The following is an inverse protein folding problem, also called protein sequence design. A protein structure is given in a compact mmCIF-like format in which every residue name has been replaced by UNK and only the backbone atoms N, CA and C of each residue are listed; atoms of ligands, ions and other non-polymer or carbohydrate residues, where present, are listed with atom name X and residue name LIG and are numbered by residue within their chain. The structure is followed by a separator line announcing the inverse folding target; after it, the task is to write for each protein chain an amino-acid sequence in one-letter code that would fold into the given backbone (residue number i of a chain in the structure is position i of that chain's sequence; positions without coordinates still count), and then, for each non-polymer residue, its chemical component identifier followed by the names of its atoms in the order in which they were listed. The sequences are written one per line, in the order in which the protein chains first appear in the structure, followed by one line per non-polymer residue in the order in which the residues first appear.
data_IF_315148737355
#
_entry.id   IF_315148737355
#
_cell.length_a   1.000
_cell.length_b   1.000
_cell.length_c   1.000
_cell.angle_alpha   90.00
_cell.angle_beta   90.00
_cell.angle_gamma   90.00
#
_symmetry.space_group_name_H-M   'P 1'
#
loop_
_entity.id
_entity.type
_entity.pdbx_description
1 polymer ?
#
# COMPACT_ATOMS: atom_id res chain seq x y z
N UNK A 1 -9.43 27.57 -71.91
CA UNK A 1 -8.45 28.57 -71.20
C UNK A 1 -9.46 29.22 -70.14
N UNK A 2 -8.90 29.55 -69.08
CA UNK A 2 -9.35 30.42 -67.62
C UNK A 2 -9.07 29.54 -66.74
N UNK A 3 -8.17 28.82 -65.98
CA UNK A 3 -8.00 28.98 -64.86
C UNK A 3 -7.45 30.15 -64.29
N UNK A 4 -7.66 30.91 -63.19
CA UNK A 4 -7.18 31.90 -62.45
C UNK A 4 -7.84 33.12 -62.02
N UNK A 5 -8.26 33.75 -61.11
CA UNK A 5 -8.77 34.90 -60.73
C UNK A 5 -8.96 34.34 -59.35
N UNK A 6 -10.43 33.28 -58.84
CA UNK A 6 -11.10 33.38 -57.99
C UNK A 6 -10.48 33.04 -56.26
N UNK A 7 -9.09 31.93 -56.56
CA UNK A 7 -8.41 31.43 -55.61
C UNK A 7 -7.26 32.42 -55.24
N UNK A 8 -7.26 33.49 -55.03
CA UNK A 8 -6.78 34.54 -54.28
C UNK A 8 -6.59 35.61 -53.32
N UNK A 9 -8.32 34.89 -52.20
CA UNK A 9 -8.28 34.91 -51.15
C UNK A 9 -8.74 33.78 -50.30
N UNK A 10 -8.11 32.86 -50.25
CA UNK A 10 -8.11 32.10 -49.03
C UNK A 10 -8.21 32.41 -47.92
N UNK A 11 -9.98 31.80 -47.41
CA UNK A 11 -9.78 32.17 -46.52
C UNK A 11 -9.04 30.98 -45.23
N UNK A 12 -9.10 31.78 -44.19
CA UNK A 12 -7.84 31.05 -43.25
C UNK A 12 -8.40 30.55 -41.79
N UNK A 13 -9.63 29.60 -41.78
CA UNK A 13 -9.94 29.12 -40.69
C UNK A 13 -9.25 28.24 -39.85
N UNK A 14 -8.30 27.37 -40.33
CA UNK A 14 -7.08 27.06 -39.71
C UNK A 14 -6.08 27.64 -39.06
N UNK A 15 -5.86 29.09 -39.51
CA UNK A 15 -4.65 29.31 -38.66
C UNK A 15 -5.19 30.32 -37.22
N UNK A 16 -6.64 30.33 -37.26
CA UNK A 16 -7.00 31.16 -35.86
C UNK A 16 -7.26 29.83 -35.06
N UNK A 17 -7.48 28.85 -35.46
CA UNK A 17 -7.78 27.40 -34.32
C UNK A 17 -6.59 26.95 -33.52
N UNK A 18 -5.58 26.95 -34.27
CA UNK A 18 -3.88 27.29 -33.83
C UNK A 18 -3.61 27.67 -32.78
N UNK A 19 -3.96 29.61 -33.60
CA UNK A 19 -3.54 30.39 -32.54
C UNK A 19 -4.27 30.40 -31.06
N UNK A 20 -5.52 30.34 -31.04
CA UNK A 20 -6.54 30.28 -29.94
C UNK A 20 -6.11 29.01 -29.20
N UNK A 21 -5.52 28.01 -29.76
CA UNK A 21 -5.10 26.69 -28.94
C UNK A 21 -3.20 27.05 -28.23
N UNK A 22 -2.73 27.67 -28.67
CA UNK A 22 -1.44 28.48 -28.51
C UNK A 22 -1.77 29.21 -27.06
N UNK A 23 -2.33 30.36 -27.83
CA UNK A 23 -3.12 31.12 -26.51
C UNK A 23 -3.42 30.77 -25.20
N UNK A 24 -4.48 29.77 -25.20
CA UNK A 24 -5.11 29.11 -24.13
C UNK A 24 -3.93 27.78 -23.26
N UNK A 25 -3.12 27.66 -24.15
CA UNK A 25 -1.65 26.78 -23.82
C UNK A 25 -1.29 27.50 -23.00
N UNK A 26 -0.33 29.26 -23.58
CA UNK A 26 0.59 30.08 -22.95
C UNK A 26 -0.46 30.52 -21.47
N UNK A 27 -1.60 30.77 -21.64
CA UNK A 27 -2.31 31.30 -20.68
C UNK A 27 -2.68 30.30 -19.45
N UNK A 28 -2.78 28.90 -19.56
CA UNK A 28 -2.32 28.26 -18.52
C UNK A 28 -0.96 27.49 -18.35
N UNK A 29 -0.51 27.91 -18.69
CA UNK A 29 1.24 28.17 -18.15
C UNK A 29 1.62 29.23 -17.64
N UNK A 30 1.09 29.97 -17.66
CA UNK A 30 1.38 31.55 -16.94
C UNK A 30 0.35 31.25 -15.89
N UNK A 31 -0.79 30.65 -15.81
CA UNK A 31 -1.74 30.49 -14.54
C UNK A 31 -0.65 29.31 -13.79
N UNK A 32 -0.09 28.47 -14.04
CA UNK A 32 0.44 27.67 -13.13
C UNK A 32 1.55 28.20 -12.57
N UNK A 33 2.48 28.76 -13.39
CA UNK A 33 3.61 29.38 -13.30
C UNK A 33 3.35 30.35 -12.05
N UNK A 34 2.22 30.97 -11.94
CA UNK A 34 1.59 32.00 -11.27
C UNK A 34 1.08 31.36 -10.21
N UNK A 35 0.97 30.18 -9.88
CA UNK A 35 0.16 29.34 -8.75
C UNK A 35 1.37 28.68 -7.57
N UNK A 36 2.79 28.61 -8.57
CA UNK A 36 3.66 28.29 -8.26
C UNK A 36 4.59 28.95 -7.67
N UNK A 37 4.39 30.52 -7.64
CA UNK A 37 4.57 31.80 -6.61
C UNK A 37 4.59 32.17 -6.06
N UNK A 38 3.32 31.13 -5.29
CA UNK A 38 2.34 31.95 -4.49
C UNK A 38 1.76 33.33 -4.05
N UNK A 39 1.93 33.99 -5.68
CA UNK A 39 1.05 35.05 -5.79
C UNK A 39 0.01 35.68 -5.91
N UNK A 40 -0.57 34.44 -6.42
CA UNK A 40 -2.09 34.77 -6.99
C UNK A 40 -3.06 34.25 -5.66
N UNK A 41 -3.06 35.04 -4.91
CA UNK A 41 -3.58 35.19 -3.33
C UNK A 41 -5.16 35.36 -3.62
N UNK A 42 -6.31 34.73 -3.99
CA UNK A 42 -7.05 34.89 -3.45
C UNK A 42 -7.40 35.41 -2.25
N UNK A 43 -7.34 36.05 -1.70
CA UNK A 43 -7.93 36.57 -0.38
C UNK A 43 -7.53 35.42 0.87
N UNK A 44 -6.66 35.10 1.27
CA UNK A 44 -7.19 34.05 2.30
C UNK A 44 -8.01 34.54 3.01
N UNK A 45 -8.12 35.67 3.34
CA UNK A 45 -9.61 36.24 4.20
C UNK A 45 -10.50 35.74 3.84
N UNK A 46 -10.96 36.05 2.26
CA UNK A 46 -12.10 35.28 1.90
C UNK A 46 -12.40 33.95 1.76
N UNK A 47 -11.37 33.14 2.20
CA UNK A 47 -12.11 31.53 1.79
C UNK A 47 -12.20 31.59 3.31
N UNK A 48 -11.88 32.16 3.84
CA UNK A 48 -12.03 31.93 5.91
C UNK A 48 -13.04 32.63 5.96
N UNK A 49 -13.88 33.66 5.64
CA UNK A 49 -15.11 33.94 5.80
C UNK A 49 -16.17 33.43 5.61
N UNK A 50 -16.98 33.66 5.93
CA UNK A 50 -18.41 32.62 5.74
C UNK A 50 -19.18 32.64 4.52
N UNK A 51 -19.18 31.69 3.77
CA UNK A 51 -19.82 31.80 2.11
C UNK A 51 -21.05 31.42 2.18
N UNK A 52 -21.26 31.77 0.51
CA UNK A 52 -22.97 31.36 0.11
C UNK A 52 -23.07 30.65 -0.91
N UNK A 53 -24.25 29.56 -0.81
CA UNK A 53 -24.02 28.91 -1.90
C UNK A 53 -23.61 29.29 -3.07
N UNK A 54 -23.99 30.09 -3.77
CA UNK A 54 -23.55 30.69 -5.02
C UNK A 54 -21.75 31.20 -5.17
N UNK A 55 -21.31 31.31 -4.28
CA UNK A 55 -19.96 31.58 -4.30
C UNK A 55 -18.98 30.26 -4.16
N UNK A 56 -20.16 28.78 -3.60
CA UNK A 56 -19.70 27.54 -3.65
C UNK A 56 -20.32 27.08 -4.78
N UNK A 57 -20.93 27.13 -5.77
CA UNK A 57 -21.04 26.30 -7.43
C UNK A 57 -20.24 27.00 -8.34
N UNK A 58 -20.02 28.81 -7.67
CA UNK A 58 -18.65 29.43 -8.42
C UNK A 58 -17.66 28.46 -8.19
N UNK A 59 -16.78 28.53 -7.31
CA UNK A 59 -15.39 28.36 -6.69
C UNK A 59 -15.80 26.47 -7.53
N UNK A 60 -16.07 25.93 -7.46
CA UNK A 60 -16.45 24.23 -7.61
C UNK A 60 -16.99 23.94 -9.16
N UNK A 61 -17.46 24.86 -9.69
CA UNK A 61 -18.15 24.55 -11.01
C UNK A 61 -18.94 23.64 -11.03
N UNK A 62 -19.93 24.07 -10.13
CA UNK A 62 -21.37 22.63 -9.72
C UNK A 62 -22.50 23.40 -10.32
N UNK A 63 -23.22 22.53 -10.62
CA UNK A 63 -24.83 23.28 -10.48
C UNK A 63 -25.06 23.89 -9.02
N UNK A 64 -25.95 25.13 -8.59
CA UNK A 64 -26.47 25.34 -7.92
C UNK A 64 -27.35 24.37 -7.36
N UNK A 65 -28.07 23.84 -7.66
CA UNK A 65 -29.23 22.57 -7.45
C UNK A 65 -28.46 21.33 -6.73
N UNK A 66 -26.98 20.98 -7.32
CA UNK A 66 -26.01 19.93 -6.77
C UNK A 66 -25.52 20.38 -5.49
N UNK A 67 -25.43 21.42 -5.60
CA UNK A 67 -24.35 21.87 -4.31
C UNK A 67 -25.81 21.80 -3.31
N UNK A 68 -26.96 22.39 -3.67
CA UNK A 68 -28.19 22.64 -2.72
C UNK A 68 -28.09 20.78 -2.19
N UNK A 69 -28.03 19.88 -2.88
CA UNK A 69 -28.43 18.29 -2.85
C UNK A 69 -27.52 18.31 -1.32
N UNK A 70 -26.01 18.57 -1.83
CA UNK A 70 -25.05 17.91 -1.00
C UNK A 70 -24.72 18.51 0.10
N UNK A 71 -24.99 19.35 0.67
CA UNK A 71 -25.19 20.77 1.26
C UNK A 71 -26.25 20.80 2.47
N UNK A 72 -27.31 19.60 2.25
CA UNK A 72 -28.38 19.25 3.10
C UNK A 72 -27.99 18.95 4.10
N UNK A 73 -27.39 18.05 4.82
CA UNK A 73 -26.07 17.38 5.82
C UNK A 73 -25.54 18.69 6.53
N UNK A 74 -25.07 20.01 5.46
CA UNK A 74 -23.65 20.46 6.34
C UNK A 74 -24.26 21.28 7.69
N UNK A 75 -23.60 21.37 8.69
CA UNK A 75 -24.08 22.49 9.68
C UNK A 75 -23.91 23.94 8.59
N UNK A 76 -24.84 24.95 9.51
CA UNK A 76 -25.13 26.22 8.76
C UNK A 76 -24.68 26.91 9.91
N UNK A 77 -23.78 28.15 9.22
CA UNK A 77 -23.29 28.65 11.16
C UNK A 77 -23.80 29.94 11.21
N UNK A 78 -25.07 30.90 10.18
CA UNK A 78 -25.65 31.27 10.15
C UNK A 78 -26.24 31.92 8.81
N UNK A 79 -27.77 32.95 8.62
CA UNK A 79 -28.56 33.60 7.81
C UNK A 79 -27.59 34.75 7.57
N UNK A 80 -26.90 35.16 6.52
CA UNK A 80 -26.79 36.41 5.51
C UNK A 80 -28.45 36.79 5.19
N UNK A 81 -28.74 38.02 5.64
CA UNK A 81 -29.84 39.53 4.79
C UNK A 81 -30.64 38.30 3.97
N UNK A 82 -31.88 37.95 4.83
CA UNK A 82 -33.01 37.47 4.00
C UNK A 82 -33.10 35.74 3.76
N UNK A 83 -32.50 35.28 5.02
CA UNK A 83 -32.81 33.85 4.99
C UNK A 83 -31.91 33.40 3.93
N UNK A 84 -30.77 33.35 3.87
CA UNK A 84 -29.81 33.06 3.04
C UNK A 84 -28.68 32.26 3.75
N UNK A 85 -28.56 30.94 4.05
CA UNK A 85 -27.85 30.17 4.93
C UNK A 85 -26.39 29.85 4.26
N UNK A 86 -25.15 31.00 5.45
CA UNK A 86 -24.03 30.63 5.70
C UNK A 86 -23.17 29.39 5.62
N UNK A 87 -22.44 29.05 5.03
CA UNK A 87 -21.47 27.74 5.39
C UNK A 87 -19.94 28.14 5.75
N UNK A 88 -19.27 26.96 6.67
CA UNK A 88 -18.08 27.62 6.88
C UNK A 88 -17.18 26.80 5.20
N UNK A 89 -16.48 27.46 5.08
CA UNK A 89 -15.47 26.98 3.43
C UNK A 89 -14.97 25.26 3.49
N UNK A 90 -14.12 25.21 4.70
CA UNK A 90 -13.69 23.83 5.29
C UNK A 90 -14.56 22.70 5.24
N UNK A 91 -15.48 23.12 6.14
CA UNK A 91 -16.16 21.99 6.24
C UNK A 91 -17.34 21.83 5.45
N UNK A 92 -17.84 22.90 4.40
CA UNK A 92 -18.78 22.65 3.00
C UNK A 92 -17.98 21.99 2.15
N UNK A 93 -16.51 22.03 1.98
CA UNK A 93 -15.64 21.23 1.12
C UNK A 93 -15.43 19.79 1.45
N UNK A 94 -15.41 19.36 2.58
CA UNK A 94 -15.91 17.69 2.67
C UNK A 94 -17.13 16.78 2.53
N UNK A 95 -18.39 17.77 2.27
CA UNK A 95 -19.43 17.38 2.27
C UNK A 95 -19.60 17.23 0.70
N UNK A 96 -19.18 18.61 0.04
CA UNK A 96 -19.20 18.35 -1.73
C UNK A 96 -18.31 17.73 -2.43
N UNK A 97 -17.28 17.27 -2.06
CA UNK A 97 -15.76 16.50 -2.52
C UNK A 97 -16.10 14.96 -2.41
N UNK A 98 -16.40 14.29 -3.34
CA UNK A 98 -16.25 12.97 -3.51
C UNK A 98 -14.69 12.96 -2.91
N UNK A 99 -14.46 11.88 -1.59
CA UNK A 99 -13.36 11.17 -2.14
C UNK A 99 -12.46 10.72 -2.68
N UNK A 100 -11.29 11.29 -3.61
CA UNK A 100 -10.54 10.67 -4.83
C UNK A 100 -9.91 9.32 -4.52
N UNK A 101 -9.79 8.77 -3.21
CA UNK A 101 -9.66 7.12 -2.96
C UNK A 101 -10.05 6.12 -3.43
N UNK A 102 -10.00 5.36 -3.19
CA UNK A 102 -10.73 3.83 -4.04
C UNK A 102 -10.75 3.17 -2.40
N UNK A 103 -12.14 2.62 -2.37
CA UNK A 103 -12.39 1.92 -1.49
C UNK A 103 -12.10 1.00 -0.72
N UNK A 104 -10.33 0.45 -1.18
CA UNK A 104 -9.31 -0.23 -0.67
C UNK A 104 -8.80 0.44 -0.11
N UNK A 105 -8.30 1.63 -0.67
CA UNK A 105 -7.81 2.70 0.03
C UNK A 105 -8.28 3.53 1.42
N UNK A 106 -9.18 3.40 1.36
CA UNK A 106 -10.41 4.28 2.34
C UNK A 106 -10.04 3.12 3.61
N UNK A 107 -10.36 1.72 3.06
CA UNK A 107 -10.42 1.05 4.17
C UNK A 107 -8.63 0.53 5.35
N UNK A 108 -7.99 0.63 3.96
CA UNK A 108 -6.14 1.12 5.20
C UNK A 108 -6.30 2.33 5.48
N UNK A 109 -6.63 3.02 5.36
CA UNK A 109 -6.48 4.64 6.09
C UNK A 109 -7.53 4.03 7.36
N UNK A 110 -8.25 3.72 7.47
CA UNK A 110 -9.21 3.73 8.49
C UNK A 110 -8.40 3.02 9.54
N UNK A 111 -8.40 3.59 10.98
CA UNK A 111 -8.43 2.48 12.16
C UNK A 111 -9.65 1.46 12.16
N UNK A 112 -9.08 0.51 11.92
CA UNK A 112 -9.81 -0.92 12.68
C UNK A 112 -11.01 -0.36 13.79
N UNK A 113 -10.42 0.46 14.91
CA UNK A 113 -10.92 0.60 16.16
C UNK A 113 -11.94 1.27 16.12
N UNK A 114 -12.16 2.49 15.24
CA UNK A 114 -13.13 3.64 14.60
C UNK A 114 -13.93 3.15 14.04
N UNK A 115 -14.56 1.94 13.18
CA UNK A 115 -15.17 1.90 12.68
C UNK A 115 -16.70 1.32 13.23
N UNK A 116 -17.67 1.62 12.78
CA UNK A 116 -19.02 0.96 13.51
C UNK A 116 -19.08 -0.63 13.49
N UNK A 117 -19.62 -0.91 13.98
CA UNK A 117 -19.41 -2.31 14.98
C UNK A 117 -19.49 -3.07 13.57
N UNK A 118 -21.11 -2.98 12.28
CA UNK A 118 -21.40 -3.55 11.83
C UNK A 118 -20.48 -3.91 10.61
N UNK A 119 -19.47 -2.35 10.17
CA UNK A 119 -18.08 -2.73 8.81
C UNK A 119 -17.67 -3.59 9.46
N UNK A 120 -16.56 -3.42 10.80
CA UNK A 120 -16.08 -3.98 11.64
C UNK A 120 -15.80 -5.45 11.47
N UNK A 121 -17.26 -6.20 11.51
CA UNK A 121 -17.72 -7.64 11.41
C UNK A 121 -17.33 -7.72 9.55
N UNK A 122 -17.91 -7.01 9.08
CA UNK A 122 -18.03 -7.44 7.87
C UNK A 122 -16.43 -7.15 6.92
N UNK A 123 -15.55 -6.97 7.46
CA UNK A 123 -14.15 -6.41 7.40
C UNK A 123 -13.18 -7.77 7.52
N UNK A 124 -13.28 -8.72 8.98
CA UNK A 124 -12.99 -9.27 9.76
C UNK A 124 -13.68 -10.15 8.82
N UNK A 125 -14.77 -10.85 8.32
CA UNK A 125 -15.28 -11.77 7.61
C UNK A 125 -14.78 -11.87 6.38
N UNK A 126 -14.34 -10.99 6.04
CA UNK A 126 -13.88 -10.66 4.36
C UNK A 126 -12.07 -11.07 4.50
N UNK A 127 -11.46 -10.53 5.31
CA UNK A 127 -10.35 -10.60 6.07
C UNK A 127 -9.77 -12.21 6.24
N UNK A 128 -10.35 -13.07 6.91
CA UNK A 128 -10.96 -14.25 7.34
C UNK A 128 -11.16 -15.37 5.83
N UNK A 129 -11.63 -14.77 5.01
CA UNK A 129 -12.18 -15.54 3.79
C UNK A 129 -11.20 -15.20 3.11
N UNK A 130 -9.91 -14.22 2.97
CA UNK A 130 -9.13 -13.95 2.16
C UNK A 130 -7.73 -14.84 2.45
N UNK A 131 -7.81 -15.09 4.04
CA UNK A 131 -6.93 -16.17 4.60
C UNK A 131 -6.94 -17.92 4.11
N UNK A 132 -8.52 -17.39 4.59
CA UNK A 132 -8.98 -19.41 3.56
C UNK A 132 -8.82 -19.81 2.19
N UNK A 133 -9.03 -18.37 1.59
CA UNK A 133 -8.57 -18.77 -0.15
C UNK A 133 -7.09 -19.19 -0.37
N UNK A 134 -6.36 -18.00 0.78
CA UNK A 134 -4.83 -18.22 0.24
C UNK A 134 -4.17 -19.45 0.88
N UNK A 135 -4.69 -20.37 1.70
CA UNK A 135 -4.72 -21.25 2.49
C UNK A 135 -5.08 -22.84 1.20
N UNK A 136 -6.36 -22.80 0.60
CA UNK A 136 -6.62 -23.46 -0.15
C UNK A 136 -5.88 -23.46 -1.19
N UNK A 137 -5.19 -22.34 -2.04
CA UNK A 137 -4.25 -21.90 -3.05
C UNK A 137 -2.94 -22.53 -2.60
N UNK A 138 -2.64 -23.21 -1.20
CA UNK A 138 -1.39 -23.04 -0.94
C UNK A 138 -0.49 -22.33 -0.41
N UNK A 139 -0.55 -20.92 -0.30
CA UNK A 139 0.07 -19.83 -0.32
C UNK A 139 0.59 -19.91 1.14
N UNK A 140 -0.24 -20.22 2.05
CA UNK A 140 -0.21 -20.17 3.74
C UNK A 140 -0.47 -21.23 4.30
N UNK A 141 0.60 -21.39 5.25
CA UNK A 141 0.85 -22.87 6.09
C UNK A 141 0.61 -22.57 7.73
N UNK A 142 0.22 -23.42 8.32
CA UNK A 142 0.17 -23.30 9.82
C UNK A 142 1.50 -23.59 10.27
N UNK A 143 2.09 -23.17 11.25
CA UNK A 143 3.45 -23.44 12.03
C UNK A 143 3.44 -25.02 12.49
N UNK A 144 2.26 -25.04 13.24
CA UNK A 144 1.56 -26.41 13.38
C UNK A 144 1.82 -27.48 12.39
N UNK A 145 1.60 -27.42 11.26
CA UNK A 145 1.19 -28.21 10.45
C UNK A 145 3.18 -28.53 9.91
N UNK A 146 3.49 -27.47 9.35
CA UNK A 146 5.25 -27.61 9.26
C UNK A 146 6.00 -28.47 10.24
N UNK A 147 5.87 -27.53 11.68
CA UNK A 147 6.66 -28.73 12.29
C UNK A 147 6.55 -29.98 12.95
N UNK A 148 5.08 -30.75 12.33
CA UNK A 148 4.40 -31.83 12.83
C UNK A 148 5.28 -32.34 11.48
N UNK A 149 5.26 -31.95 10.03
CA UNK A 149 6.08 -32.37 8.94
C UNK A 149 7.38 -32.93 9.31
N UNK A 150 7.75 -31.43 9.74
CA UNK A 150 9.54 -31.55 10.02
C UNK A 150 9.67 -32.61 11.24
N UNK A 151 9.16 -32.70 12.14
CA UNK A 151 8.91 -33.91 12.96
C UNK A 151 8.92 -35.64 12.61
N UNK A 152 8.16 -35.97 11.59
CA UNK A 152 7.67 -36.43 10.63
C UNK A 152 9.44 -36.86 9.94
N UNK A 153 9.78 -35.87 8.87
CA UNK A 153 11.02 -35.88 8.10
C UNK A 153 12.13 -36.61 9.29
N UNK A 154 12.23 -35.71 10.33
CA UNK A 154 13.24 -36.63 11.31
C UNK A 154 13.66 -37.66 11.92
N UNK A 155 12.25 -38.37 12.38
CA UNK A 155 11.91 -39.45 12.53
C UNK A 155 12.23 -40.39 11.50
N UNK A 156 12.18 -40.10 9.89
CA UNK A 156 12.54 -40.90 9.34
C UNK A 156 14.16 -41.22 8.73
N UNK A 157 14.40 -39.23 9.13
CA UNK A 157 16.21 -39.72 9.19
C UNK A 157 16.62 -40.64 10.37
N UNK A 158 15.87 -40.40 11.30
CA UNK A 158 17.16 -41.16 12.51
C UNK A 158 16.73 -42.09 12.44
N UNK A 159 15.52 -43.47 11.81
CA UNK A 159 15.51 -44.67 11.61
C UNK A 159 16.60 -45.08 10.52
N UNK A 160 16.80 -44.13 9.24
CA UNK A 160 17.86 -44.14 8.21
C UNK A 160 19.33 -44.56 9.09
N UNK A 161 19.51 -43.55 9.88
CA UNK A 161 20.89 -43.38 10.55
C UNK A 161 21.02 -44.73 11.38
N UNK A 162 20.44 -44.74 12.28
CA UNK A 162 20.37 -45.85 12.65
C UNK A 162 20.66 -47.39 12.28
N UNK A 163 19.44 -47.79 11.10
CA UNK A 163 20.26 -48.78 9.97
C UNK A 163 21.63 -48.58 9.48
N UNK A 164 21.77 -47.52 8.79
CA UNK A 164 23.51 -47.34 8.66
C UNK A 164 24.70 -47.77 9.33
N UNK A 165 24.05 -47.60 10.60
CA UNK A 165 25.21 -48.06 11.94
C UNK A 165 24.86 -49.33 11.97
N UNK A 166 23.51 -50.44 12.26
CA UNK A 166 23.85 -51.85 12.14
C UNK A 166 24.19 -52.58 10.71
N UNK A 167 24.39 -51.77 9.71
CA UNK A 167 24.50 -51.90 8.40
C UNK A 167 26.20 -52.25 8.20
N UNK A 168 27.01 -50.99 9.10
CA UNK A 168 28.55 -51.07 9.35
C UNK A 168 28.84 -51.87 9.82
N UNK A 169 28.08 -52.35 11.28
CA UNK A 169 28.21 -53.30 12.22
C UNK A 169 28.58 -54.65 11.52
N UNK A 170 27.61 -54.63 10.78
CA UNK A 170 27.54 -56.12 9.64
C UNK A 170 28.34 -56.68 8.68
N UNK A 171 29.49 -55.28 8.15
CA UNK A 171 30.66 -55.09 7.41
C UNK A 171 31.56 -55.99 7.90
N UNK A 172 32.20 -57.06 7.23
CA UNK A 172 33.67 -57.73 7.46
C UNK A 172 34.66 -56.27 7.33
N UNK A 173 35.83 -56.96 8.47
CA UNK A 173 36.87 -55.48 8.71
C UNK A 173 36.78 -54.46 9.40
N UNK A 174 35.80 -53.76 10.05
CA UNK A 174 35.79 -52.83 10.33
C UNK A 174 36.19 -53.18 12.30
N UNK A 175 37.32 -52.61 12.69
CA UNK A 175 37.34 -52.84 14.18
C UNK A 175 36.63 -51.90 15.12
N UNK A 176 36.38 -52.39 16.53
CA UNK A 176 35.12 -52.66 16.83
C UNK A 176 35.49 -50.89 17.67
N UNK A 177 36.69 -50.65 17.97
CA UNK A 177 37.07 -48.87 18.37
C UNK A 177 36.39 -48.03 17.24
N UNK A 178 36.54 -48.24 15.84
CA UNK A 178 36.10 -47.62 15.03
C UNK A 178 34.03 -47.42 14.67
N UNK A 179 33.91 -48.64 15.11
CA UNK A 179 32.07 -48.93 15.21
C UNK A 179 31.61 -47.59 16.33
N UNK A 180 32.30 -47.96 17.55
CA UNK A 180 32.18 -46.71 18.89
C UNK A 180 32.16 -45.47 18.49
N UNK A 181 33.51 -45.53 17.54
CA UNK A 181 33.78 -43.80 17.35
C UNK A 181 32.48 -43.54 16.18
N UNK A 182 31.74 -44.15 15.24
CA UNK A 182 30.98 -44.08 14.30
C UNK A 182 29.63 -43.90 15.10
N UNK A 183 29.41 -44.77 15.88
CA UNK A 183 28.43 -44.17 17.25
C UNK A 183 28.21 -43.17 17.75
N UNK A 184 29.26 -42.51 18.05
CA UNK A 184 29.56 -41.51 18.76
C UNK A 184 29.00 -40.43 17.82
N UNK A 185 29.77 -40.18 16.59
CA UNK A 185 29.47 -39.35 15.15
C UNK A 185 28.16 -39.47 16.03
N UNK A 186 27.27 -40.50 14.70
CA UNK A 186 26.09 -40.25 14.98
C UNK A 186 25.04 -40.27 15.85
N UNK A 187 25.64 -40.08 16.98
CA UNK A 187 24.66 -39.44 17.98
C UNK A 187 25.10 -37.99 18.29
N UNK A 188 26.36 -37.60 17.58
CA UNK A 188 26.66 -36.03 17.51
C UNK A 188 25.40 -35.74 16.58
N UNK A 189 25.79 -36.15 15.47
CA UNK A 189 24.73 -35.50 14.07
C UNK A 189 23.12 -36.20 14.40
N UNK A 190 22.78 -36.64 14.89
CA UNK A 190 21.43 -36.72 15.34
C UNK A 190 20.56 -35.46 16.35
N UNK A 191 21.83 -35.10 17.50
CA UNK A 191 21.11 -33.74 18.39
C UNK A 191 21.91 -33.00 17.72
N UNK A 192 22.53 -32.81 16.68
CA UNK A 192 22.81 -31.64 15.84
C UNK A 192 21.55 -31.39 14.99
N UNK A 193 20.84 -32.13 13.97
CA UNK A 193 20.00 -32.30 13.38
C UNK A 193 18.56 -32.17 14.30
N UNK A 194 18.45 -32.58 15.61
CA UNK A 194 17.12 -32.00 16.51
C UNK A 194 17.22 -31.05 16.72
N UNK A 195 18.73 -30.38 16.95
CA UNK A 195 18.38 -29.40 17.19
C UNK A 195 17.89 -27.97 16.38
N UNK A 196 18.71 -28.13 15.03
CA UNK A 196 18.39 -27.41 13.86
C UNK A 196 17.05 -27.32 13.23
N UNK A 197 16.31 -28.71 13.37
CA UNK A 197 14.93 -28.75 12.82
C UNK A 197 13.97 -28.30 14.15
N UNK A 198 14.32 -28.06 16.00
CA UNK A 198 13.29 -27.63 16.40
C UNK A 198 13.26 -26.84 17.22
N UNK A 199 14.92 -26.28 17.57
CA UNK A 199 15.09 -25.18 18.35
C UNK A 199 15.27 -24.33 17.36
N UNK A 200 15.68 -24.19 16.08
CA UNK A 200 16.23 -23.10 15.04
C UNK A 200 14.52 -22.35 14.75
N UNK A 201 14.03 -23.10 14.87
CA UNK A 201 12.29 -22.42 13.87
C UNK A 201 11.65 -22.23 15.26
N UNK A 202 11.60 -22.50 16.22
CA UNK A 202 11.18 -21.70 17.59
C UNK A 202 11.79 -20.35 18.20
N UNK A 203 13.45 -20.59 17.71
CA UNK A 203 13.81 -18.90 18.15
C UNK A 203 13.60 -17.91 17.06
N UNK A 204 13.52 -18.75 15.49
CA UNK A 204 13.08 -17.77 14.33
C UNK A 204 11.55 -17.34 14.62
N UNK A 205 11.34 -16.20 14.92
CA UNK A 205 10.06 -15.52 14.06
C UNK A 205 9.91 -16.07 12.72
N UNK A 206 8.59 -16.89 12.48
CA UNK A 206 8.37 -17.41 10.92
C UNK A 206 7.79 -16.14 10.41
N UNK A 207 8.16 -15.13 9.81
CA UNK A 207 7.53 -14.11 9.62
C UNK A 207 6.41 -14.79 9.15
N UNK A 208 5.09 -14.46 9.80
CA UNK A 208 3.50 -14.92 9.54
C UNK A 208 3.44 -13.82 8.86
N UNK A 209 1.91 -14.19 7.95
CA UNK A 209 1.60 -13.70 6.80
C UNK A 209 1.36 -11.66 7.77
N UNK A 210 1.14 -11.92 8.93
CA UNK A 210 1.04 -11.20 9.39
C UNK A 210 1.91 -10.05 9.70
N UNK A 211 3.18 -10.50 9.51
CA UNK A 211 4.22 -9.11 9.57
C UNK A 211 4.56 -8.76 8.07
N UNK A 212 4.26 -9.39 7.01
CA UNK A 212 4.05 -8.84 5.89
C UNK A 212 2.86 -7.85 5.50
N UNK A 213 1.65 -7.75 6.35
CA UNK A 213 0.55 -7.11 5.90
C UNK A 213 -0.09 -6.05 6.74
N UNK A 214 0.69 -6.51 8.52
CA UNK A 214 0.61 -5.56 9.68
C UNK A 214 0.36 -4.38 9.30
N UNK A 215 -0.71 -3.35 9.07
CA UNK A 215 -0.68 -1.75 8.65
C UNK A 215 0.01 -1.23 9.91
N UNK A 216 0.33 -1.90 11.01
CA UNK A 216 0.89 -1.10 12.45
C UNK A 216 2.31 -1.51 12.67
N UNK A 217 2.66 -2.77 12.13
CA UNK A 217 4.23 -2.99 11.86
C UNK A 217 5.36 -1.40 11.42
N UNK A 218 5.96 -1.16 12.55
CA UNK A 218 6.63 -0.08 12.24
C UNK A 218 7.54 -0.80 11.34
N UNK A 219 7.44 0.56 9.93
CA UNK A 219 8.23 0.03 8.81
C UNK A 219 9.51 0.11 9.44
N UNK A 220 10.18 -0.65 9.94
CA UNK A 220 12.02 -1.00 9.78
C UNK A 220 12.19 -0.09 8.72
N UNK A 221 13.13 0.93 9.59
CA UNK A 221 14.19 1.40 8.37
C UNK A 221 15.03 0.74 8.37
N UNK A 222 14.88 1.39 6.96
CA UNK A 222 16.19 0.84 6.26
C UNK A 222 17.35 1.61 6.69
N UNK A 223 18.56 1.04 7.64
CA UNK A 223 19.75 1.27 7.89
C UNK A 223 20.19 1.05 6.46
N UNK A 224 20.78 2.04 5.96
CA UNK A 224 21.68 1.95 4.79
C UNK A 224 23.19 2.16 5.42
N UNK A 225 23.22 1.12 6.22
CA UNK A 225 24.44 1.33 6.35
C UNK A 225 25.27 2.07 5.10
N UNK A 226 25.67 3.37 4.59
CA UNK A 226 26.44 3.91 3.97
C UNK A 226 28.00 3.36 4.48
N UNK A 227 28.62 2.36 3.99
CA UNK A 227 30.13 2.25 4.53
C UNK A 227 31.06 3.38 3.99
N UNK A 228 31.06 4.11 4.82
CA UNK A 228 32.19 5.70 4.76
C UNK A 228 34.06 4.66 4.49
N UNK A 229 34.02 3.54 4.28
CA UNK A 229 35.25 2.90 4.53
C UNK A 229 35.95 3.04 3.43
N UNK A 230 35.60 3.81 2.03
CA UNK A 230 36.41 3.45 0.74
C UNK A 230 36.68 4.97 0.07
N UNK A 231 37.02 6.23 0.78
CA UNK A 231 37.42 7.66 0.19
C UNK A 231 38.82 7.82 0.65
N UNK A 232 39.74 6.72 1.56
CA UNK A 232 40.87 7.26 2.04
C UNK A 232 42.00 6.67 0.58
N UNK A 233 41.82 5.43 -0.11
CA UNK A 233 43.34 5.45 -1.34
C UNK A 233 43.30 5.99 -2.16
N UNK A 234 42.77 7.30 -2.49
CA UNK A 234 42.45 8.11 -3.86
C UNK A 234 43.08 9.51 -3.68
N UNK A 235 44.30 9.97 -2.70
CA UNK A 235 44.70 11.34 -2.61
C UNK A 235 46.27 11.35 -2.21
#
# INVERSE_FOLDING_TARGET
MMSGIDDLLGTKPQEESVRERRLNKLAKDRAIKAAGSGTTFVEMGALKRPVSMNFLSEVFNMDPKTVRTRLVRCPILGMAGGNRPVYDFKTACQYLLPPKMTTDEFIRTLNAAKLPPEVNKVFWQAQRERLRYLRDAGEVWHTTDLLDLLGQVNMTFKDRIDMWVEDIREMKGISDENILKIEQMTHALKSDLYEALVSMPSQGETLSLRDKEDPLAPEQSKNTEIDEGQISDAL
#
